data_IF_538775609185
#
_entry.id   IF_538775609185
#
_cell.length_a   1.000
_cell.length_b   1.000
_cell.length_c   1.000
_cell.angle_alpha   90.00
_cell.angle_beta   90.00
_cell.angle_gamma   90.00
#
_symmetry.space_group_name_H-M   'P 1'
#
loop_
_entity.id
_entity.type
_entity.pdbx_description
1 polymer ?
#
# COMPACT_ATOMS: atom_id res chain seq x y z
N UNK A 1 18.95 23.00 3.21
CA UNK A 1 17.07 22.44 3.65
C UNK A 1 16.04 22.79 3.00
N UNK A 2 15.33 22.16 2.34
CA UNK A 2 13.89 22.64 2.27
C UNK A 2 13.15 22.66 3.72
N UNK A 3 12.34 24.05 3.82
CA UNK A 3 11.43 24.32 4.60
C UNK A 3 9.96 23.92 4.41
N UNK A 4 9.12 22.70 4.74
CA UNK A 4 8.06 22.61 4.57
C UNK A 4 7.00 23.27 5.69
N UNK A 5 5.96 24.07 5.47
CA UNK A 5 4.89 24.66 5.95
C UNK A 5 3.62 24.29 5.80
N UNK A 6 3.09 23.39 6.65
CA UNK A 6 1.97 22.76 6.81
C UNK A 6 0.55 23.78 7.39
N UNK A 7 0.06 24.16 6.89
CA UNK A 7 -0.98 24.90 7.57
C UNK A 7 -2.86 24.73 7.92
N UNK A 8 -3.54 24.78 8.55
CA UNK A 8 -4.77 24.25 9.29
C UNK A 8 -4.94 22.69 9.46
N UNK A 9 -3.82 22.50 10.06
CA UNK A 9 -3.90 20.99 10.20
C UNK A 9 -5.08 20.73 11.46
N UNK A 10 -5.94 19.89 11.36
CA UNK A 10 -6.76 19.95 12.16
C UNK A 10 -6.30 19.34 13.73
N UNK A 11 -6.38 19.51 15.10
CA UNK A 11 -6.21 19.65 16.39
C UNK A 11 -6.44 17.99 16.59
N UNK A 12 -6.70 17.10 16.13
CA UNK A 12 -6.92 16.12 16.31
C UNK A 12 -5.52 14.90 15.57
N UNK A 13 -5.32 15.77 14.57
CA UNK A 13 -4.36 14.73 13.93
C UNK A 13 -3.59 15.31 14.28
N UNK A 14 -3.12 16.31 14.77
CA UNK A 14 -1.47 16.81 15.55
C UNK A 14 -1.62 16.01 16.51
N UNK A 15 -2.60 15.76 17.45
CA UNK A 15 -2.57 15.56 18.75
C UNK A 15 -1.98 13.78 18.85
N UNK A 16 -2.54 13.25 17.47
CA UNK A 16 -2.14 11.96 17.06
C UNK A 16 -0.65 11.77 16.48
N UNK A 17 0.17 12.75 15.97
CA UNK A 17 1.33 12.56 15.67
C UNK A 17 2.14 12.81 16.50
N UNK A 18 1.81 13.94 17.71
CA UNK A 18 2.56 13.80 18.80
C UNK A 18 2.39 12.93 19.64
N UNK A 19 1.42 11.66 19.82
CA UNK A 19 1.79 10.54 20.91
C UNK A 19 2.67 9.45 19.95
N UNK A 20 1.98 9.42 18.70
CA UNK A 20 3.19 8.71 17.61
C UNK A 20 4.57 8.91 18.23
N UNK A 21 4.94 10.14 18.17
CA UNK A 21 6.40 10.63 18.52
C UNK A 21 6.88 10.41 19.98
N UNK A 22 5.80 11.09 20.63
CA UNK A 22 6.26 10.20 22.29
C UNK A 22 6.60 8.80 22.24
N UNK A 23 5.68 7.83 21.95
CA UNK A 23 6.21 6.41 21.69
C UNK A 23 7.28 5.83 21.08
N UNK A 24 7.55 7.02 20.03
CA UNK A 24 8.60 6.38 19.40
C UNK A 24 10.00 7.10 19.86
N UNK A 25 10.01 7.76 20.92
CA UNK A 25 10.58 8.86 21.72
C UNK A 25 11.85 9.84 20.50
N UNK A 26 10.86 10.06 19.92
CA UNK A 26 11.20 11.00 18.70
C UNK A 26 10.78 12.59 19.04
N UNK A 27 10.89 13.81 18.06
CA UNK A 27 10.36 14.92 18.16
C UNK A 27 9.51 14.94 17.16
N UNK A 28 8.00 15.77 17.03
CA UNK A 28 7.47 15.77 16.52
C UNK A 28 7.83 16.37 14.87
N UNK A 29 8.74 16.99 14.99
CA UNK A 29 9.51 17.19 13.09
C UNK A 29 9.72 15.95 12.92
N UNK A 30 10.35 15.12 13.56
CA UNK A 30 11.12 13.71 12.63
C UNK A 30 9.89 12.96 12.66
N UNK A 31 8.78 12.46 13.47
CA UNK A 31 8.17 11.88 13.11
C UNK A 31 6.88 12.47 12.20
N UNK A 32 6.88 13.52 11.88
CA UNK A 32 6.62 14.03 10.70
C UNK A 32 7.13 12.92 9.14
N UNK A 33 8.51 13.49 9.52
CA UNK A 33 9.46 13.28 8.36
C UNK A 33 9.28 12.13 7.71
N UNK A 34 9.38 11.51 8.91
CA UNK A 34 9.29 9.72 8.96
C UNK A 34 8.03 9.31 8.23
N UNK A 35 6.64 9.77 8.55
CA UNK A 35 5.24 9.57 8.06
C UNK A 35 5.13 10.20 7.16
N UNK A 36 5.71 11.04 6.55
CA UNK A 36 5.63 11.34 4.91
C UNK A 36 7.01 10.50 4.05
N UNK A 37 7.79 10.29 4.29
CA UNK A 37 8.88 9.07 4.29
C UNK A 37 7.47 7.53 3.55
N UNK A 38 7.58 7.48 4.54
CA UNK A 38 6.30 6.13 4.92
C UNK A 38 5.40 6.42 3.66
N UNK A 39 4.81 7.35 3.67
CA UNK A 39 3.84 7.72 2.72
C UNK A 39 3.90 7.67 1.49
N UNK A 40 4.97 8.34 0.78
CA UNK A 40 5.55 8.32 -0.41
C UNK A 40 6.03 6.88 -1.15
N UNK A 41 6.41 6.20 0.00
CA UNK A 41 6.86 4.53 -0.68
C UNK A 41 5.43 3.56 -0.23
N UNK A 42 4.89 4.04 0.32
CA UNK A 42 3.48 3.30 0.06
C UNK A 42 2.79 3.39 -0.91
N UNK A 43 2.97 4.93 -1.52
CA UNK A 43 2.69 4.97 -2.84
C UNK A 43 2.88 4.69 -3.67
N UNK A 44 4.34 4.67 -4.04
CA UNK A 44 4.59 3.82 -4.80
C UNK A 44 4.77 2.55 -4.73
N UNK A 45 5.02 1.83 -4.14
CA UNK A 45 4.62 0.02 -4.01
C UNK A 45 3.48 -0.01 -4.58
N UNK A 46 2.31 0.69 -4.41
CA UNK A 46 1.13 0.78 -4.69
C UNK A 46 0.93 1.14 -6.40
N UNK A 47 1.47 1.72 -6.65
CA UNK A 47 1.42 2.14 -8.48
C UNK A 47 2.15 1.28 -8.93
N UNK A 48 3.37 0.87 -8.06
CA UNK A 48 4.32 -0.76 -8.72
C UNK A 48 3.62 -1.90 -8.60
N UNK A 49 3.40 -2.67 -7.85
CA UNK A 49 2.12 -3.32 -7.37
C UNK A 49 0.97 -3.61 -8.48
N UNK A 50 -0.08 -2.33 -9.03
CA UNK A 50 -0.31 -2.01 -9.68
C UNK A 50 -0.26 -2.21 -11.13
N UNK A 51 0.74 -2.01 -11.55
CA UNK A 51 1.62 -2.05 -12.76
C UNK A 51 1.73 -3.64 -13.02
N UNK A 52 2.29 -4.20 -12.03
CA UNK A 52 2.82 -5.57 -12.11
C UNK A 52 1.50 -6.86 -12.04
N UNK A 53 0.45 -6.07 -11.48
CA UNK A 53 -0.98 -7.19 -11.92
C UNK A 53 -0.97 -6.57 -12.99
N UNK A 54 -1.44 -5.61 -13.83
CA UNK A 54 -2.07 -5.49 -15.14
C UNK A 54 -0.94 -5.59 -16.23
N UNK A 55 0.70 -6.06 -15.67
CA UNK A 55 1.39 -7.14 -16.67
C UNK A 55 0.83 -8.28 -16.67
N UNK A 56 0.82 -8.84 -15.29
CA UNK A 56 0.23 -10.59 -15.00
C UNK A 56 -0.89 -10.42 -16.12
N UNK A 57 -2.00 -9.53 -15.87
CA UNK A 57 -3.48 -10.13 -16.55
C UNK A 57 -2.75 -9.79 -17.98
N UNK A 58 -2.53 -8.98 -18.84
CA UNK A 58 -2.20 -8.62 -19.88
C UNK A 58 -1.48 -9.86 -20.40
N UNK A 59 -0.37 -10.26 -19.88
CA UNK A 59 0.19 -11.85 -20.55
C UNK A 59 -0.81 -13.08 -20.39
N UNK A 60 -1.61 -13.23 -19.23
CA UNK A 60 -2.31 -14.35 -19.09
C UNK A 60 -3.22 -14.35 -20.38
N UNK A 61 -3.88 -13.16 -20.31
CA UNK A 61 -5.04 -13.18 -21.62
C UNK A 61 -4.19 -13.72 -23.13
N UNK A 62 -3.07 -13.64 -22.84
CA UNK A 62 -2.33 -13.80 -24.42
C UNK A 62 -2.07 -15.49 -24.29
N UNK A 63 -2.27 -16.31 -23.41
CA UNK A 63 -1.60 -17.29 -23.09
C UNK A 63 -3.29 -18.76 -23.43
N UNK A 64 -2.45 -19.42 -24.62
CA UNK A 64 -3.57 -20.63 -24.86
C UNK A 64 -3.30 -21.37 -23.79
N UNK A 65 -4.79 -21.86 -23.10
CA UNK A 65 -4.76 -22.82 -22.58
C UNK A 65 -5.17 -24.16 -23.02
N UNK A 66 -4.70 -25.60 -22.61
CA UNK A 66 -4.85 -26.36 -22.97
C UNK A 66 -6.53 -26.66 -22.87
N UNK A 67 -7.39 -27.50 -23.64
CA UNK A 67 -8.04 -28.44 -23.19
C UNK A 67 -8.79 -28.77 -22.10
N UNK A 68 -9.87 -28.29 -21.60
CA UNK A 68 -9.89 -28.96 -20.47
C UNK A 68 -9.59 -27.91 -18.83
N UNK A 69 -8.52 -27.09 -19.43
CA UNK A 69 -7.76 -26.58 -17.89
C UNK A 69 -9.36 -25.86 -16.91
N UNK A 70 -9.15 -25.94 -16.21
CA UNK A 70 -9.97 -25.67 -15.08
C UNK A 70 -9.49 -24.43 -14.11
N UNK A 71 -9.97 -23.22 -13.88
CA UNK A 71 -9.36 -22.18 -13.44
C UNK A 71 -9.18 -22.99 -11.40
N UNK A 72 -7.94 -22.99 -11.49
CA UNK A 72 -7.44 -23.20 -9.74
C UNK A 72 -7.93 -22.84 -8.33
N UNK A 73 -8.69 -21.07 -9.12
CA UNK A 73 -9.03 -20.55 -7.45
C UNK A 73 -10.53 -21.50 -7.90
N UNK A 74 -11.11 -21.68 -8.85
CA UNK A 74 -12.85 -22.11 -8.22
C UNK A 74 -12.62 -23.88 -8.18
N UNK A 75 -11.61 -24.71 -8.28
CA UNK A 75 -11.06 -26.07 -7.72
C UNK A 75 -10.91 -25.69 -6.75
N UNK A 76 -10.12 -24.52 -5.60
CA UNK A 76 -9.63 -24.42 -4.42
C UNK A 76 -11.05 -24.07 -3.82
N UNK A 77 -11.98 -23.12 -4.06
CA UNK A 77 -13.40 -22.60 -3.68
C UNK A 77 -14.37 -24.20 -3.67
N UNK A 78 -14.08 -24.69 -4.79
CA UNK A 78 -15.23 -25.96 -4.39
C UNK A 78 -14.81 -26.89 -3.43
N UNK A 79 -13.29 -27.17 -2.94
CA UNK A 79 -12.71 -27.62 -1.93
C UNK A 79 -13.19 -27.97 -0.66
N UNK A 80 -13.03 -25.61 -0.69
CA UNK A 80 -13.13 -25.22 0.88
C UNK A 80 -14.91 -24.90 1.30
N UNK A 81 -15.98 -25.35 0.31
CA UNK A 81 -17.27 -25.77 0.72
C UNK A 81 -17.79 -27.07 0.60
N UNK A 82 -16.74 -27.74 0.87
CA UNK A 82 -17.20 -29.21 1.33
C UNK A 82 -16.68 -29.86 2.18
#
# INVERSE_FOLDING_TARGET
>A
MATLHVRNVPEKLYKRIQKLAEEENRSVTAEVIQLLSQGLQARESRRGAAGVIERIRQRARKVELPRGWRDSAELIREDRSR
#
